data_IF_278801667460
#
_entry.id   IF_278801667460
#
_cell.length_a   1.000
_cell.length_b   1.000
_cell.length_c   1.000
_cell.angle_alpha   90.00
_cell.angle_beta   90.00
_cell.angle_gamma   90.00
#
_symmetry.space_group_name_H-M   'P 1'
#
loop_
_entity.id
_entity.type
_entity.pdbx_description
1 polymer ?
#
# COMPACT_ATOMS: atom_id res chain seq x y z
N UNK A 1 -8.89 20.56 5.06
CA UNK A 1 -8.13 19.63 5.24
C UNK A 1 -7.68 18.94 6.26
N UNK A 2 -7.77 18.86 7.12
CA UNK A 2 -7.67 17.81 8.50
C UNK A 2 -8.48 16.85 8.56
N UNK A 3 -9.53 17.38 8.43
CA UNK A 3 -10.88 16.87 8.60
C UNK A 3 -11.37 15.43 7.60
N UNK A 4 -11.20 16.15 6.28
CA UNK A 4 -11.27 16.32 5.12
C UNK A 4 -10.73 14.59 5.01
N UNK A 5 -9.32 15.16 5.18
CA UNK A 5 -8.32 13.91 4.77
C UNK A 5 -8.57 12.47 5.39
N UNK A 6 -9.05 12.43 6.70
CA UNK A 6 -9.61 11.64 7.81
C UNK A 6 -10.79 10.94 7.08
N UNK A 7 -12.02 12.12 6.99
CA UNK A 7 -12.75 11.09 6.38
C UNK A 7 -12.66 10.79 5.12
N UNK A 8 -11.87 10.53 4.10
CA UNK A 8 -11.29 9.82 3.11
C UNK A 8 -10.50 9.10 3.15
N UNK A 9 -9.48 9.20 4.16
CA UNK A 9 -8.85 7.94 4.85
C UNK A 9 -9.98 6.77 4.83
N UNK A 10 -11.25 7.42 6.12
CA UNK A 10 -12.10 6.45 7.13
C UNK A 10 -12.90 6.00 5.69
N UNK A 11 -13.29 6.52 4.82
CA UNK A 11 -13.91 5.78 3.24
C UNK A 11 -13.23 5.00 2.81
N UNK A 12 -12.48 5.03 2.34
CA UNK A 12 -11.06 4.35 1.41
C UNK A 12 -10.70 3.09 2.47
N UNK A 13 -10.42 3.44 3.64
CA UNK A 13 -10.29 2.10 4.24
C UNK A 13 -11.17 0.99 4.56
N UNK A 14 -12.91 1.52 4.98
CA UNK A 14 -13.88 0.63 4.74
C UNK A 14 -14.02 0.07 3.52
N UNK A 15 -13.49 0.38 2.51
CA UNK A 15 -13.68 -0.45 1.54
C UNK A 15 -12.81 -1.54 1.46
N UNK A 16 -11.74 -1.64 2.10
CA UNK A 16 -10.93 -3.19 2.32
C UNK A 16 -11.56 -3.87 3.29
N UNK A 17 -11.42 -4.97 3.24
CA UNK A 17 -12.18 -5.92 4.18
C UNK A 17 -10.75 -6.84 4.39
N UNK A 18 -10.74 -7.33 6.41
CA UNK A 18 -9.61 -8.19 6.73
C UNK A 18 -10.21 -9.44 6.98
N UNK A 19 -10.27 -10.78 6.64
CA UNK A 19 -10.42 -11.96 6.92
C UNK A 19 -9.52 -12.92 7.42
N UNK A 20 -9.44 -13.34 8.21
CA UNK A 20 -8.84 -14.45 9.37
C UNK A 20 -8.94 -15.57 8.37
N UNK A 21 -7.75 -15.85 7.98
CA UNK A 21 -7.14 -17.64 7.62
C UNK A 21 -7.53 -18.38 8.72
N UNK A 22 -6.14 -18.41 9.55
CA UNK A 22 -5.55 -18.88 10.54
C UNK A 22 -5.00 -18.42 11.75
N UNK A 23 -4.02 -18.76 12.77
CA UNK A 23 -4.09 -18.33 13.77
C UNK A 23 -3.38 -17.09 13.81
N UNK A 24 -2.39 -16.79 12.23
CA UNK A 24 -1.14 -16.20 12.47
C UNK A 24 -1.22 -15.69 10.90
N UNK A 25 -2.48 -15.99 10.61
CA UNK A 25 -2.63 -15.00 9.04
C UNK A 25 -3.98 -14.47 8.24
N UNK A 26 -3.86 -13.80 8.17
CA UNK A 26 -5.25 -12.51 7.84
C UNK A 26 -5.14 -12.31 6.05
N UNK A 27 -5.88 -11.99 5.63
CA UNK A 27 -5.95 -11.50 3.81
C UNK A 27 -6.51 -10.63 4.05
N UNK A 28 -6.73 -9.46 3.18
CA UNK A 28 -7.11 -8.39 2.71
C UNK A 28 -7.08 -8.37 1.49
N UNK A 29 -8.27 -7.90 0.96
CA UNK A 29 -9.21 -7.71 -0.28
C UNK A 29 -10.53 -6.76 -0.06
N UNK A 30 -10.65 -6.10 -1.47
CA UNK A 30 -12.11 -5.07 -2.04
C UNK A 30 -13.00 -6.15 -1.96
N UNK A 31 -14.16 -5.96 -1.67
CA UNK A 31 -14.96 -6.74 -1.37
C UNK A 31 -15.84 -5.94 -2.99
N UNK A 32 -15.90 -4.98 -3.27
CA UNK A 32 -16.54 -4.22 -4.52
C UNK A 32 -15.68 -4.06 -5.65
N UNK A 33 -15.60 -5.06 -6.34
CA UNK A 33 -14.67 -5.23 -7.26
C UNK A 33 -14.89 -3.89 -8.66
N UNK A 34 -16.14 -3.24 -8.22
CA UNK A 34 -16.04 -1.90 -9.00
C UNK A 34 -15.97 -0.63 -8.42
N UNK A 35 -14.90 -1.00 -7.38
CA UNK A 35 -14.26 0.26 -6.62
C UNK A 35 -13.08 1.09 -7.64
N UNK A 36 -13.31 2.97 -7.52
CA UNK A 36 -12.75 3.15 -8.11
C UNK A 36 -11.39 3.62 -7.63
N UNK A 37 -11.45 3.22 -6.41
CA UNK A 37 -10.12 3.50 -5.48
C UNK A 37 -9.58 1.93 -5.80
N UNK A 38 -9.64 0.95 -5.79
CA UNK A 38 -9.47 -0.33 -6.06
C UNK A 38 -8.43 -0.03 -7.62
N UNK A 39 -9.31 0.14 -8.52
CA UNK A 39 -9.08 0.45 -10.23
C UNK A 39 -7.72 1.25 -9.88
N UNK A 40 -7.79 2.64 -9.42
CA UNK A 40 -6.94 3.54 -9.68
C UNK A 40 -5.59 2.70 -8.95
N UNK A 41 -5.43 1.65 -7.92
CA UNK A 41 -4.35 0.90 -7.30
C UNK A 41 -3.96 0.26 -8.17
N UNK A 42 -4.73 -0.31 -8.88
CA UNK A 42 -4.51 -1.52 -9.91
C UNK A 42 -3.61 -0.70 -11.03
N UNK A 43 -4.09 0.26 -11.89
CA UNK A 43 -3.72 1.25 -12.64
C UNK A 43 -2.04 1.57 -12.36
N UNK A 44 -1.96 2.49 -11.28
CA UNK A 44 -0.64 3.07 -10.50
C UNK A 44 0.02 2.30 -10.49
N UNK A 45 -0.11 1.06 -9.81
CA UNK A 45 0.76 -0.61 -9.57
C UNK A 45 1.27 -1.15 -10.96
N UNK A 46 0.81 -0.73 -12.27
CA UNK A 46 0.68 -1.23 -12.97
C UNK A 46 0.38 -2.99 -13.53
N UNK A 47 0.06 -3.52 -12.11
CA UNK A 47 -0.13 -4.72 -12.45
C UNK A 47 -1.39 -5.26 -13.47
N UNK A 48 -1.32 -5.80 -14.76
CA UNK A 48 -2.35 -6.21 -15.47
C UNK A 48 -2.56 -7.59 -14.42
N UNK A 49 -2.50 -7.68 -13.57
CA UNK A 49 -2.92 -8.47 -12.79
C UNK A 49 -3.87 -8.17 -11.61
N UNK A 50 -4.51 -8.91 -10.59
CA UNK A 50 -5.44 -8.32 -9.83
C UNK A 50 -4.51 -7.73 -9.12
N UNK A 51 -4.62 -6.96 -7.29
CA UNK A 51 -3.75 -6.23 -6.52
C UNK A 51 -3.87 -7.30 -5.40
N UNK A 52 -2.89 -8.33 -5.34
CA UNK A 52 -2.52 -8.86 -4.14
C UNK A 52 -2.75 -8.89 -2.95
N UNK A 53 -2.97 -9.94 -1.71
CA UNK A 53 -3.48 -9.19 -0.53
C UNK A 53 -2.51 -8.23 0.41
N UNK A 54 -1.03 -8.67 0.01
CA UNK A 54 0.03 -7.67 0.88
C UNK A 54 -0.56 -6.01 0.22
N UNK A 55 0.05 -6.04 -1.21
CA UNK A 55 -0.29 -4.31 -1.25
C UNK A 55 -2.08 -3.94 -0.75
N UNK A 56 -2.98 -4.51 -1.07
CA UNK A 56 -4.27 -4.25 0.42
C UNK A 56 -3.94 -4.04 1.30
N UNK A 57 -3.02 -5.01 1.94
CA UNK A 57 -2.22 -4.88 3.49
C UNK A 57 -2.06 -3.40 3.91
N UNK A 58 -0.43 -3.24 2.72
CA UNK A 58 -0.18 -1.71 2.77
C UNK A 58 -1.23 -0.65 2.79
N UNK A 59 -1.90 -1.05 1.51
CA UNK A 59 -3.01 0.50 0.91
C UNK A 59 -3.93 0.29 3.09
N UNK A 60 -4.17 -0.66 3.71
CA UNK A 60 -5.23 -0.85 4.74
C UNK A 60 -4.50 0.13 5.57
N UNK A 61 -3.52 -0.53 6.11
CA UNK A 61 -2.00 0.33 7.56
C UNK A 61 -1.70 1.47 7.20
N UNK A 62 -1.73 2.17 5.86
CA UNK A 62 -1.19 2.95 5.74
C UNK A 62 -2.37 4.15 5.97
N UNK A 63 -3.45 3.51 5.37
CA UNK A 63 -5.19 4.45 5.60
C UNK A 63 -5.49 4.92 7.20
N UNK A 64 -5.11 3.54 7.74
CA UNK A 64 -5.06 3.37 9.44
C UNK A 64 -4.35 4.54 10.19
N UNK A 65 -3.00 4.44 9.71
CA UNK A 65 -2.36 5.44 9.93
C UNK A 65 -2.47 6.98 9.65
N UNK A 66 -3.45 7.06 8.69
CA UNK A 66 -3.69 8.43 8.25
C UNK A 66 -4.71 9.16 9.17
N UNK A 67 -5.67 7.85 9.91
CA UNK A 67 -6.79 8.26 10.15
C UNK A 67 -7.11 8.63 11.58
N UNK A 68 -5.39 8.34 12.22
CA UNK A 68 -4.94 8.19 13.64
C UNK A 68 -4.70 9.85 13.86
N UNK A 69 -3.30 10.02 12.44
CA UNK A 69 -2.06 10.88 12.40
C UNK A 69 -2.62 12.13 12.23
N UNK A 70 -3.54 12.06 10.76
CA UNK A 70 -3.92 13.00 10.10
C UNK A 70 -2.64 13.86 9.30
N UNK A 71 -1.70 13.10 8.78
CA UNK A 71 -0.30 13.45 8.51
C UNK A 71 0.17 12.20 7.65
N UNK A 72 0.85 12.61 6.57
CA UNK A 72 1.11 11.43 5.28
C UNK A 72 2.19 11.12 5.80
N UNK A 73 3.34 11.86 6.69
CA UNK A 73 4.79 11.65 7.05
C UNK A 73 4.64 10.67 8.00
N UNK A 74 3.55 10.86 8.72
CA UNK A 74 3.55 9.94 10.27
C UNK A 74 2.62 8.50 9.58
N UNK A 75 1.76 8.30 8.76
CA UNK A 75 1.23 7.72 8.28
C UNK A 75 2.32 6.70 7.82
N UNK A 76 2.94 7.56 6.91
CA UNK A 76 4.07 5.89 6.31
C UNK A 76 4.87 5.14 6.78
N UNK A 77 5.15 5.99 8.27
CA UNK A 77 5.90 4.95 9.34
C UNK A 77 4.64 3.96 9.90
N UNK A 78 3.59 3.96 9.52
CA UNK A 78 2.56 3.04 10.17
C UNK A 78 2.67 1.48 9.24
N UNK A 79 3.64 1.57 8.30
CA UNK A 79 3.98 0.40 7.35
C UNK A 79 5.76 0.36 7.23
N UNK A 80 5.76 -0.94 7.88
CA UNK A 80 7.55 -1.49 8.00
C UNK A 80 7.36 -2.69 7.11
N UNK A 81 8.72 -2.63 6.52
CA UNK A 81 9.19 -4.17 5.87
C UNK A 81 9.32 -4.80 7.15
N UNK A 82 9.07 -6.37 6.84
CA UNK A 82 8.98 -7.56 7.72
C UNK A 82 10.37 -7.75 7.99
N UNK A 83 10.22 -8.03 9.53
CA UNK A 83 11.33 -8.13 10.26
C UNK A 83 12.10 -9.23 10.38
N UNK A 84 11.26 -10.57 10.06
CA UNK A 84 11.35 -12.10 10.07
C UNK A 84 11.68 -12.49 8.68
N UNK A 85 12.73 -13.07 8.49
CA UNK A 85 13.27 -13.17 7.08
C UNK A 85 12.51 -14.32 6.56
N UNK A 86 11.89 -15.27 7.38
CA UNK A 86 10.63 -15.99 6.64
C UNK A 86 9.43 -15.43 6.19
N UNK A 87 9.13 -13.90 6.56
CA UNK A 87 7.93 -12.92 5.70
C UNK A 87 8.25 -12.68 4.65
N UNK A 88 9.95 -12.25 4.65
CA UNK A 88 10.41 -11.12 3.35
C UNK A 88 10.56 -12.88 2.16
N UNK A 89 10.76 -14.08 2.89
CA UNK A 89 10.76 -14.70 1.78
C UNK A 89 9.25 -15.26 0.86
N UNK A 90 8.53 -15.32 1.85
CA UNK A 90 7.00 -15.13 1.96
C UNK A 90 6.32 -14.21 0.59
N UNK A 91 6.91 -12.91 1.29
CA UNK A 91 6.61 -11.35 0.46
C UNK A 91 7.13 -11.85 -1.22
N UNK A 92 8.46 -11.75 -1.35
CA UNK A 92 9.09 -12.35 -2.24
C UNK A 92 8.67 -13.48 -3.43
N UNK A 93 7.89 -14.09 -2.87
CA UNK A 93 7.65 -15.58 -3.32
C UNK A 93 6.19 -15.05 -3.54
N UNK A 94 5.25 -13.97 -3.38
CA UNK A 94 4.06 -14.00 -3.57
C UNK A 94 3.11 -13.69 -4.89
N UNK A 95 4.42 -12.68 -5.14
CA UNK A 95 4.17 -12.00 -6.83
C UNK A 95 5.62 -11.66 -7.41
N UNK A 96 5.77 -12.65 -8.33
CA UNK A 96 7.02 -12.89 -9.44
C UNK A 96 7.61 -11.47 -9.82
N UNK A 97 6.92 -10.31 -9.85
CA UNK A 97 6.91 -9.07 -10.30
C UNK A 97 8.11 -8.67 -8.87
N UNK A 98 7.86 -9.20 -7.34
CA UNK A 98 8.72 -8.59 -6.40
C UNK A 98 10.23 -8.58 -6.93
N UNK A 99 10.87 -9.81 -7.38
CA UNK A 99 12.14 -9.87 -7.95
C UNK A 99 12.53 -8.88 -8.87
N UNK A 100 11.75 -7.92 -9.50
CA UNK A 100 12.56 -6.65 -10.13
C UNK A 100 12.63 -5.62 -8.99
N UNK A 101 11.70 -5.33 -8.07
CA UNK A 101 12.53 -4.79 -6.82
C UNK A 101 13.49 -4.80 -6.22
N UNK A 102 13.97 -6.24 -6.16
CA UNK A 102 15.26 -6.40 -6.06
C UNK A 102 16.39 -6.45 -6.82
N UNK A 103 15.78 -6.44 -8.07
CA UNK A 103 17.18 -6.14 -9.23
C UNK A 103 17.19 -4.78 -9.12
N UNK A 104 16.19 -3.94 -8.64
CA UNK A 104 16.34 -2.50 -8.70
C UNK A 104 17.64 -2.30 -7.57
N UNK A 105 17.65 -2.60 -6.73
CA UNK A 105 18.01 -2.43 -5.38
C UNK A 105 19.32 -3.16 -5.51
N UNK A 106 20.19 -4.18 -6.40
CA UNK A 106 20.95 -4.76 -6.33
C UNK A 106 21.72 -3.90 -7.42
N UNK A 107 21.14 -3.10 -8.10
CA UNK A 107 21.41 -2.02 -9.55
C UNK A 107 22.31 -1.00 -8.86
N UNK A 108 21.30 -0.27 -7.77
CA UNK A 108 21.41 0.43 -7.15
C UNK A 108 23.00 0.63 -6.24
N UNK A 109 22.90 -0.32 -5.89
CA UNK A 109 23.42 -0.39 -4.36
C UNK A 109 24.90 -2.02 -4.14
N UNK A 110 25.39 -1.52 -3.57
CA UNK A 110 26.61 -3.19 -2.88
C UNK A 110 26.39 -3.86 -1.83
N UNK A 111 24.96 -3.91 -1.65
CA UNK A 111 24.48 -5.08 -0.66
C UNK A 111 24.73 -6.43 -1.10
N UNK A 112 25.67 -7.08 0.03
CA UNK A 112 26.15 -8.17 0.13
C UNK A 112 24.59 -9.07 0.68
N UNK A 113 23.73 -8.50 1.83
CA UNK A 113 23.37 -9.27 2.47
C UNK A 113 21.98 -9.12 2.38
N UNK A 114 21.18 -10.40 1.86
CA UNK A 114 20.52 -10.70 1.36
C UNK A 114 18.81 -10.12 1.86
N UNK A 115 19.01 -10.68 3.07
CA UNK A 115 17.52 -10.39 3.88
C UNK A 115 17.64 -8.38 3.88
N UNK A 116 18.41 -7.28 3.99
CA UNK A 116 18.73 -6.66 4.04
C UNK A 116 18.54 -5.86 2.94
N UNK A 117 18.74 -6.57 1.35
CA UNK A 117 18.32 -6.36 0.53
C UNK A 117 16.81 -6.73 0.32
N UNK A 118 16.37 -7.67 0.69
CA UNK A 118 14.72 -8.17 0.34
C UNK A 118 13.59 -6.85 0.93
N UNK A 119 14.79 -6.72 2.66
CA UNK A 119 13.67 -5.68 3.14
C UNK A 119 13.50 -4.14 2.13
N UNK A 120 15.03 -3.77 1.73
CA UNK A 120 14.92 -2.23 0.90
C UNK A 120 14.12 -2.72 -0.01
N UNK A 121 13.92 -3.76 -1.14
CA UNK A 121 13.14 -4.07 -2.02
C UNK A 121 11.31 -4.05 -1.68
N UNK A 122 11.32 -4.46 -0.59
CA UNK A 122 9.92 -4.60 0.08
C UNK A 122 9.29 -3.28 0.54
N UNK A 123 10.74 -2.43 1.22
CA UNK A 123 10.23 -0.86 1.48
C UNK A 123 10.06 -0.16 0.36
N UNK A 124 10.58 -0.39 -0.79
CA UNK A 124 10.26 0.17 -2.70
C UNK A 124 8.69 0.17 -2.70
N UNK A 125 8.43 -1.02 -2.61
CA UNK A 125 7.04 -1.66 -2.84
C UNK A 125 5.98 -1.27 -1.87
N UNK A 126 6.28 -0.87 -0.62
CA UNK A 126 5.35 0.18 0.19
C UNK A 126 5.51 1.44 -0.04
N UNK A 127 6.68 2.09 -0.82
CA UNK A 127 6.32 3.51 -0.83
C UNK A 127 5.61 3.41 -2.39
N UNK A 128 5.65 2.46 -3.39
CA UNK A 128 4.74 2.55 -4.38
C UNK A 128 3.65 2.86 -4.15
N UNK A 129 2.92 1.43 -3.44
CA UNK A 129 1.99 1.62 -2.76
C UNK A 129 1.15 3.07 -1.91
N UNK A 130 1.78 3.30 -1.31
CA UNK A 130 1.79 5.05 -0.24
C UNK A 130 1.56 5.76 -1.09
N UNK A 131 2.11 5.88 -2.21
CA UNK A 131 2.42 6.73 -3.21
C UNK A 131 0.96 6.81 -4.21
N UNK A 132 0.41 5.29 -4.13
CA UNK A 132 -0.39 5.34 -5.03
C UNK A 132 -1.89 5.50 -4.73
N UNK A 133 -1.50 5.80 -3.02
CA UNK A 133 -2.93 5.70 -2.06
C UNK A 133 -2.79 7.24 -1.89
N UNK A 134 -2.22 7.75 -1.66
CA UNK A 134 -1.80 9.67 -1.69
C UNK A 134 -2.28 10.37 -2.69
N UNK A 135 -1.78 9.67 -4.24
CA UNK A 135 -2.13 10.02 -5.62
C UNK A 135 -3.76 10.26 -5.86
N UNK A 136 -4.36 9.02 -5.29
CA UNK A 136 -6.07 8.54 -4.93
C UNK A 136 -6.71 9.90 -4.06
N UNK A 137 -6.04 9.95 -2.75
CA UNK A 137 -6.25 10.86 -1.55
C UNK A 137 -6.54 12.17 -2.44
N UNK A 138 -5.59 12.94 -3.10
CA UNK A 138 -5.01 14.40 -3.77
C UNK A 138 -6.40 14.26 -4.91
N UNK A 139 -6.47 13.32 -6.02
CA UNK A 139 -7.38 13.63 -6.30
C UNK A 139 -9.07 13.93 -6.19
N UNK A 140 -9.45 13.16 -5.42
CA UNK A 140 -10.58 13.12 -3.91
C UNK A 140 -10.57 14.37 -3.75
N UNK A 141 -9.69 15.25 -3.08
CA UNK A 141 -9.69 16.71 -2.58
C UNK A 141 -10.05 17.53 -3.20
N UNK A 142 -8.87 17.60 -4.96
CA UNK A 142 -9.29 18.71 -6.05
C UNK A 142 -10.92 18.30 -6.27
N UNK A 143 -11.07 17.30 -6.53
CA UNK A 143 -12.63 16.88 -7.24
C UNK A 143 -13.32 17.88 -5.75
N UNK A 144 -13.14 17.51 -4.67
CA UNK A 144 -14.00 18.45 -3.69
C UNK A 144 -14.44 19.87 -3.88
N UNK A 145 -12.90 20.42 -4.28
CA UNK A 145 -12.64 21.73 -4.45
C UNK A 145 -13.57 22.57 -5.46
N UNK A 146 -13.56 21.61 -6.69
CA UNK A 146 -14.29 22.44 -7.80
C UNK A 146 -15.56 22.35 -8.06
N UNK A 147 -16.66 21.40 -6.84
CA UNK A 147 -17.89 21.61 -6.86
C UNK A 147 -18.56 22.22 -5.71
N UNK A 148 -17.41 22.95 -4.84
CA UNK A 148 -17.88 24.09 -4.00
C UNK A 148 -17.42 25.52 -4.40
N UNK A 149 -16.85 25.92 -6.16
CA UNK A 149 -17.17 27.06 -6.45
C UNK A 149 -17.99 27.18 -7.58
N UNK A 150 -18.55 26.13 -7.98
CA UNK A 150 -20.11 26.11 -8.94
C UNK A 150 -21.41 26.65 -7.94
#
# INVERSE_FOLDING_TARGET
MNKELKDIAVKLRNEIKKQRINEDKVKFFFENYQSNFQTHLQEELNDHIPLDSYRVEVAYYFLEGLEESQDIDIANNSVEPDIYNADLLSWLSSNFRRSDYVNQILEESDIQDCFNLLRLAQYREIEEVTQAVINYIESELEQGLEVEYE
#
